data_IF_199306466749
#
_entry.id   IF_199306466749
#
_cell.length_a   1.000
_cell.length_b   1.000
_cell.length_c   1.000
_cell.angle_alpha   90.00
_cell.angle_beta   90.00
_cell.angle_gamma   90.00
#
_symmetry.space_group_name_H-M   'P 1'
#
loop_
_entity.id
_entity.type
_entity.pdbx_description
1 polymer ?
#
# COMPACT_ATOMS: atom_id res chain seq x y z
N UNK A 1 20.74 29.00 35.04
CA UNK A 1 21.55 28.17 35.44
C UNK A 1 21.29 26.48 34.39
N UNK A 2 22.27 26.93 33.48
CA UNK A 2 23.29 26.28 32.70
C UNK A 2 23.32 24.54 32.97
N UNK A 3 23.11 23.33 32.04
CA UNK A 3 24.06 23.17 30.80
C UNK A 3 23.56 23.38 29.47
N UNK A 4 23.66 24.15 28.31
CA UNK A 4 23.88 23.53 26.86
C UNK A 4 24.73 22.79 26.42
N UNK A 5 24.46 21.93 26.01
CA UNK A 5 25.65 21.24 24.99
C UNK A 5 24.44 21.25 23.51
N UNK A 6 26.65 22.04 22.92
CA UNK A 6 26.19 22.59 21.50
C UNK A 6 26.50 21.48 20.77
N UNK A 7 26.36 21.86 19.24
CA UNK A 7 26.81 20.71 17.91
C UNK A 7 27.80 21.12 17.91
N UNK A 8 28.94 20.41 17.06
CA UNK A 8 30.28 20.36 17.06
C UNK A 8 30.47 19.53 14.99
N UNK A 9 30.05 20.44 14.15
CA UNK A 9 30.91 20.20 12.68
C UNK A 9 32.28 19.74 13.47
N UNK A 10 32.50 18.46 12.30
CA UNK A 10 34.15 18.97 11.39
C UNK A 10 33.97 18.58 10.07
N UNK A 11 34.55 19.88 9.25
CA UNK A 11 34.87 19.77 7.96
C UNK A 11 35.94 19.96 8.00
N UNK A 12 36.90 19.32 7.52
CA UNK A 12 38.15 19.36 6.76
C UNK A 12 38.48 19.60 5.42
N UNK A 13 38.60 20.82 4.78
CA UNK A 13 39.06 21.34 3.53
C UNK A 13 40.68 21.55 3.30
N UNK A 14 41.21 20.95 3.17
CA UNK A 14 42.57 21.28 2.55
C UNK A 14 42.54 21.54 1.16
N UNK A 15 42.58 22.94 0.52
CA UNK A 15 43.15 23.45 -0.48
C UNK A 15 44.35 23.06 -1.03
N UNK A 16 44.81 23.10 -2.62
CA UNK A 16 45.75 23.39 -3.08
C UNK A 16 45.68 23.87 -4.63
N UNK A 17 45.36 25.19 -4.72
CA UNK A 17 45.58 25.65 -5.96
C UNK A 17 47.30 25.87 -7.05
N UNK A 18 46.95 25.24 -8.11
CA UNK A 18 47.72 26.04 -9.49
C UNK A 18 47.05 26.05 -10.45
N UNK A 19 47.02 27.41 -11.17
CA UNK A 19 46.67 27.80 -11.83
C UNK A 19 47.18 27.83 -13.71
N UNK A 20 46.45 27.44 -14.91
CA UNK A 20 46.62 28.51 -16.10
C UNK A 20 45.89 27.21 -16.44
N UNK A 21 45.23 27.76 -17.82
CA UNK A 21 44.94 29.26 -18.67
C UNK A 21 45.41 28.50 -20.13
N UNK A 22 43.93 28.47 -20.72
CA UNK A 22 44.44 29.26 -22.38
C UNK A 22 42.86 28.81 -23.12
N UNK A 23 42.65 29.90 -23.24
CA UNK A 23 41.21 29.83 -24.34
C UNK A 23 41.89 29.33 -25.41
N UNK A 24 40.58 29.30 -26.52
CA UNK A 24 40.70 28.66 -27.70
C UNK A 24 39.12 28.86 -28.32
N UNK A 25 38.07 29.59 -28.74
CA UNK A 25 37.51 29.76 -29.67
C UNK A 25 38.10 29.26 -31.10
N UNK A 26 37.03 28.51 -31.97
CA UNK A 26 37.00 29.19 -33.39
C UNK A 26 36.31 27.92 -33.85
N UNK A 27 34.89 28.48 -34.65
CA UNK A 27 34.07 28.81 -35.66
C UNK A 27 34.05 27.40 -36.90
N UNK A 28 33.42 27.44 -37.44
CA UNK A 28 32.81 27.58 -38.64
C UNK A 28 32.77 26.01 -39.40
N UNK A 29 31.41 25.94 -39.90
CA UNK A 29 30.62 25.39 -41.73
C UNK A 29 30.68 24.21 -42.04
N UNK A 30 30.31 23.14 -42.04
CA UNK A 30 29.31 22.84 -43.21
C UNK A 30 29.85 22.15 -44.52
N UNK A 31 28.55 21.71 -45.16
CA UNK A 31 28.74 20.57 -46.12
C UNK A 31 28.72 19.15 -46.35
N UNK A 32 27.91 18.31 -45.90
CA UNK A 32 26.89 17.73 -47.62
C UNK A 32 28.11 16.46 -47.76
N UNK A 33 27.56 14.68 -48.06
CA UNK A 33 27.96 14.15 -48.89
C UNK A 33 27.87 12.39 -48.11
N UNK A 34 26.39 12.16 -49.33
CA UNK A 34 25.81 10.50 -49.40
C UNK A 34 27.13 9.83 -50.54
N UNK A 35 27.12 9.19 -49.78
CA UNK A 35 26.57 7.60 -51.15
C UNK A 35 27.73 6.28 -50.40
N UNK A 36 26.79 5.14 -51.29
CA UNK A 36 27.09 3.97 -51.30
C UNK A 36 28.10 3.27 -51.23
N UNK A 37 28.87 1.98 -51.00
CA UNK A 37 29.44 0.47 -51.66
C UNK A 37 29.96 -0.04 -50.58
N UNK A 38 30.16 -1.50 -50.32
CA UNK A 38 29.18 -2.45 -51.55
C UNK A 38 30.03 -3.95 -50.71
N UNK A 39 29.37 -5.20 -50.98
CA UNK A 39 29.35 -6.42 -50.17
C UNK A 39 30.50 -6.67 -51.06
N UNK A 40 31.29 -8.00 -50.48
CA UNK A 40 31.34 -9.38 -51.56
C UNK A 40 30.29 -10.41 -50.42
N UNK A 41 30.06 -11.44 -51.47
CA UNK A 41 29.46 -12.79 -50.80
C UNK A 41 30.88 -13.97 -51.19
N UNK A 42 30.52 -15.19 -50.87
CA UNK A 42 29.20 -16.24 -50.72
C UNK A 42 29.95 -17.44 -50.23
N UNK A 43 30.09 -18.14 -49.14
CA UNK A 43 28.91 -19.52 -49.46
C UNK A 43 29.64 -20.75 -49.49
N UNK A 44 29.36 -21.66 -49.30
CA UNK A 44 27.39 -22.92 -49.03
C UNK A 44 27.41 -23.02 -47.81
N UNK A 45 25.73 -23.07 -47.91
CA UNK A 45 24.80 -23.52 -46.68
C UNK A 45 24.74 -25.40 -47.00
N UNK A 46 24.19 -25.98 -45.88
CA UNK A 46 23.53 -26.92 -46.11
C UNK A 46 22.19 -26.98 -45.14
N UNK A 47 21.60 -27.75 -45.97
CA UNK A 47 20.04 -27.75 -45.49
C UNK A 47 19.52 -29.01 -44.90
N UNK A 48 18.65 -28.26 -43.56
CA UNK A 48 17.52 -29.51 -42.88
C UNK A 48 16.31 -28.48 -42.36
N UNK A 49 15.50 -29.01 -43.40
CA UNK A 49 13.82 -29.07 -42.83
C UNK A 49 13.31 -28.52 -41.50
N UNK A 50 12.44 -28.38 -41.90
CA UNK A 50 11.19 -27.02 -41.14
C UNK A 50 10.31 -28.83 -40.94
N UNK A 51 10.77 -28.88 -39.39
CA UNK A 51 9.46 -29.35 -38.91
C UNK A 51 8.82 -28.80 -37.68
N UNK A 52 7.46 -28.09 -37.33
CA UNK A 52 6.83 -27.44 -36.28
C UNK A 52 6.96 -28.06 -34.77
N UNK A 53 7.04 -26.99 -34.16
CA UNK A 53 7.28 -27.97 -32.77
C UNK A 53 5.83 -28.26 -32.23
N UNK A 54 6.28 -29.79 -31.53
CA UNK A 54 4.57 -29.89 -30.90
C UNK A 54 5.25 -29.44 -29.75
N UNK A 55 3.46 -30.17 -29.20
CA UNK A 55 3.33 -29.69 -28.02
C UNK A 55 4.48 -30.77 -26.91
N UNK A 56 4.78 -30.07 -26.21
CA UNK A 56 5.08 -30.85 -24.37
C UNK A 56 4.53 -30.96 -23.84
N UNK A 57 4.04 -32.02 -23.87
CA UNK A 57 3.36 -33.13 -22.53
C UNK A 57 4.31 -32.61 -21.08
N UNK A 58 3.80 -32.81 -19.70
CA UNK A 58 3.98 -32.60 -18.75
C UNK A 58 4.53 -34.52 -17.88
N UNK A 59 4.88 -34.80 -18.76
CA UNK A 59 5.73 -35.97 -18.59
C UNK A 59 7.28 -36.51 -19.11
N UNK A 60 8.45 -35.57 -18.83
CA UNK A 60 9.46 -36.62 -19.46
C UNK A 60 10.63 -35.68 -18.92
N UNK A 61 11.03 -35.31 -17.76
CA UNK A 61 12.10 -34.66 -17.32
C UNK A 61 12.57 -35.18 -16.15
N UNK A 62 12.27 -36.55 -15.73
CA UNK A 62 13.76 -36.82 -14.52
C UNK A 62 14.45 -37.88 -14.96
N UNK A 63 15.65 -37.09 -15.21
CA UNK A 63 17.17 -38.44 -15.54
C UNK A 63 18.06 -37.23 -15.26
N UNK A 64 18.43 -37.61 -13.95
CA UNK A 64 20.09 -38.14 -13.28
C UNK A 64 20.68 -36.65 -13.77
N UNK A 65 20.97 -35.36 -12.93
CA UNK A 65 21.80 -34.38 -12.34
C UNK A 65 21.32 -34.39 -10.74
N UNK A 66 22.20 -34.48 -10.35
CA UNK A 66 22.87 -34.08 -8.83
C UNK A 66 22.22 -32.32 -8.94
N UNK A 67 21.44 -32.11 -8.32
CA UNK A 67 21.53 -30.18 -8.10
C UNK A 67 22.57 -30.06 -7.26
N UNK A 68 23.87 -29.13 -7.02
CA UNK A 68 24.63 -28.86 -5.95
C UNK A 68 23.74 -28.86 -4.47
N UNK A 69 23.91 -29.72 -3.77
CA UNK A 69 23.24 -29.36 -1.96
C UNK A 69 23.56 -28.19 -1.70
N UNK A 70 22.26 -27.03 -1.91
CA UNK A 70 22.49 -25.73 -1.13
C UNK A 70 22.80 -26.10 0.40
N UNK A 71 23.87 -25.06 0.91
CA UNK A 71 24.31 -25.12 2.60
C UNK A 71 23.08 -24.36 3.31
N UNK A 72 22.24 -25.12 3.46
CA UNK A 72 21.41 -25.20 4.81
C UNK A 72 21.67 -26.51 5.82
N UNK A 73 21.91 -25.53 6.44
CA UNK A 73 21.56 -26.28 8.19
C UNK A 73 20.96 -26.27 8.57
N UNK A 74 19.88 -27.61 8.22
CA UNK A 74 18.24 -27.93 9.09
C UNK A 74 18.94 -27.87 10.94
N UNK A 75 17.95 -26.68 11.54
CA UNK A 75 18.30 -27.09 13.20
C UNK A 75 16.74 -27.56 13.50
N UNK A 76 17.49 -29.18 14.72
CA UNK A 76 16.17 -30.23 14.51
C UNK A 76 15.02 -29.09 15.61
N UNK A 77 13.93 -28.83 14.44
CA UNK A 77 12.58 -28.50 14.46
C UNK A 77 12.20 -27.98 13.33
N UNK A 78 12.86 -27.47 12.32
CA UNK A 78 12.15 -27.58 10.46
C UNK A 78 12.13 -28.59 9.77
N UNK A 79 13.32 -29.79 10.31
CA UNK A 79 13.06 -30.68 9.21
C UNK A 79 11.51 -31.48 8.18
N UNK A 80 10.29 -30.80 8.29
CA UNK A 80 9.25 -31.14 7.89
C UNK A 80 9.11 -30.25 6.45
N UNK A 81 9.50 -29.31 6.55
CA UNK A 81 9.47 -27.92 5.54
C UNK A 81 10.77 -27.44 5.02
N UNK A 82 11.68 -28.48 5.05
CA UNK A 82 13.30 -28.34 4.51
C UNK A 82 13.56 -29.28 3.52
N UNK A 83 14.35 -29.05 2.48
CA UNK A 83 14.79 -28.10 1.93
C UNK A 83 14.06 -26.80 1.07
N UNK A 84 13.91 -25.77 2.01
CA UNK A 84 13.08 -24.43 0.59
C UNK A 84 14.07 -23.53 0.20
N UNK A 85 14.79 -23.86 0.47
CA UNK A 85 15.81 -22.53 -0.06
C UNK A 85 15.84 -21.51 -1.07
N UNK A 86 14.90 -22.31 -2.08
CA UNK A 86 14.81 -21.67 -3.36
C UNK A 86 13.20 -21.27 -3.69
N UNK A 87 12.80 -20.61 -4.39
CA UNK A 87 11.25 -20.26 -4.96
C UNK A 87 10.79 -21.78 -5.61
N UNK A 88 11.77 -22.55 -6.61
CA UNK A 88 11.41 -23.95 -6.98
C UNK A 88 10.91 -25.07 -5.94
N UNK A 89 11.85 -24.80 -4.69
CA UNK A 89 11.26 -25.69 -3.42
C UNK A 89 10.33 -25.46 -3.00
N UNK A 90 9.80 -24.32 -2.74
CA UNK A 90 9.05 -23.48 -1.97
C UNK A 90 8.35 -24.77 -1.13
N UNK A 91 7.74 -24.60 0.00
CA UNK A 91 7.24 -25.80 0.61
C UNK A 91 5.75 -25.06 0.80
N UNK A 92 4.47 -25.84 0.60
CA UNK A 92 3.42 -25.23 0.69
C UNK A 92 2.54 -25.26 2.40
N UNK A 93 2.27 -23.98 2.03
CA UNK A 93 1.42 -23.36 3.59
C UNK A 93 1.05 -24.18 4.00
N UNK A 94 1.41 -24.66 5.31
CA UNK A 94 0.55 -24.96 6.38
C UNK A 94 -0.85 -24.21 6.71
N UNK A 95 -1.82 -24.51 6.89
CA UNK A 95 -3.02 -23.81 7.52
C UNK A 95 -2.92 -23.73 9.18
N UNK A 96 -3.04 -22.46 9.99
CA UNK A 96 -2.84 -22.14 11.51
C UNK A 96 -1.28 -21.84 11.57
N UNK A 97 -0.79 -22.46 12.98
CA UNK A 97 0.55 -21.61 13.36
C UNK A 97 1.34 -23.05 13.06
N UNK A 98 2.70 -22.47 12.28
CA UNK A 98 3.50 -23.44 12.65
C UNK A 98 5.05 -22.91 13.58
N UNK A 99 5.59 -23.88 14.54
CA UNK A 99 6.79 -23.09 15.51
C UNK A 99 7.99 -23.48 15.19
N UNK A 100 8.53 -23.33 15.90
CA UNK A 100 10.23 -23.58 15.60
C UNK A 100 10.74 -23.68 14.59
N UNK A 101 10.24 -22.86 13.51
CA UNK A 101 11.24 -22.59 12.49
C UNK A 101 11.92 -22.02 12.55
N UNK A 102 13.64 -21.81 11.44
CA UNK A 102 14.53 -21.51 11.53
C UNK A 102 15.51 -20.45 10.57
N UNK A 103 15.54 -19.46 10.73
CA UNK A 103 16.44 -18.68 9.36
C UNK A 103 17.80 -18.65 10.06
N UNK A 104 19.10 -19.70 9.09
CA UNK A 104 20.00 -19.77 9.46
C UNK A 104 21.35 -19.18 8.47
N UNK A 105 22.06 -18.75 8.74
CA UNK A 105 23.03 -18.39 7.84
C UNK A 105 23.42 -18.64 6.69
N UNK A 106 22.78 -17.92 5.68
CA UNK A 106 22.67 -18.05 4.31
C UNK A 106 21.34 -18.95 3.71
N UNK A 107 20.51 -18.89 4.45
CA UNK A 107 18.66 -19.55 4.43
C UNK A 107 17.99 -18.74 4.45
N UNK A 108 17.12 -19.65 3.31
CA UNK A 108 15.53 -18.14 2.94
C UNK A 108 14.69 -19.75 3.13
N UNK A 109 13.73 -19.08 3.61
CA UNK A 109 12.46 -20.08 3.70
C UNK A 109 11.57 -19.53 2.66
N UNK A 110 11.32 -20.38 1.66
CA UNK A 110 10.31 -20.15 0.43
C UNK A 110 9.14 -20.99 1.20
N UNK A 111 7.97 -20.42 0.47
CA UNK A 111 6.70 -20.78 0.88
C UNK A 111 5.64 -20.64 -0.04
N UNK A 112 5.00 -21.57 -0.88
CA UNK A 112 3.99 -21.44 -1.63
C UNK A 112 2.43 -21.04 -1.09
N UNK A 113 1.58 -20.13 -1.51
CA UNK A 113 0.57 -19.95 -0.71
C UNK A 113 -0.67 -20.46 -2.48
N UNK A 114 -1.16 -21.26 -1.85
CA UNK A 114 -2.84 -21.18 -2.40
C UNK A 114 -3.95 -20.64 -2.13
N UNK A 115 -4.77 -19.30 -2.55
CA UNK A 115 -5.53 -18.35 -2.00
C UNK A 115 -6.62 -19.46 -2.85
N UNK A 116 -7.49 -19.66 -1.54
CA UNK A 116 -8.89 -20.70 -2.62
C UNK A 116 -10.10 -19.37 -2.57
N UNK A 117 -10.86 -19.70 -3.72
CA UNK A 117 -12.24 -18.84 -4.35
C UNK A 117 -13.31 -17.99 -2.94
N UNK A 118 -12.78 -17.02 -3.29
CA UNK A 118 -13.55 -15.93 -2.52
C UNK A 118 -12.64 -15.91 -0.69
N UNK A 119 -11.56 -15.96 -0.87
CA UNK A 119 -11.50 -15.92 0.29
C UNK A 119 -9.98 -15.11 0.49
N UNK A 120 -9.90 -14.25 1.63
CA UNK A 120 -8.54 -14.13 1.95
C UNK A 120 -7.57 -14.52 2.88
N UNK A 121 -6.30 -14.91 2.25
CA UNK A 121 -5.12 -15.80 3.37
C UNK A 121 -4.66 -14.21 3.66
N UNK A 122 -4.34 -14.59 5.07
CA UNK A 122 -3.44 -14.32 5.90
C UNK A 122 -2.33 -14.30 6.19
N UNK A 123 -1.07 -14.11 5.43
CA UNK A 123 -0.08 -14.99 6.02
C UNK A 123 1.20 -13.59 7.07
N UNK A 124 1.75 -14.25 8.01
CA UNK A 124 2.84 -13.54 8.43
C UNK A 124 3.86 -14.30 9.24
N UNK A 125 4.88 -13.82 10.05
CA UNK A 125 6.16 -14.30 10.41
C UNK A 125 5.72 -13.93 11.90
N UNK A 126 6.52 -14.15 13.03
CA UNK A 126 6.51 -13.83 14.62
C UNK A 126 7.38 -14.43 15.14
N UNK A 127 8.49 -13.20 15.36
CA UNK A 127 9.78 -13.67 16.08
C UNK A 127 10.61 -12.71 16.93
N UNK A 128 11.49 -12.68 17.85
CA UNK A 128 11.68 -12.08 18.64
C UNK A 128 12.81 -10.78 18.10
N UNK A 129 12.64 -9.65 17.21
CA UNK A 129 12.99 -9.09 16.82
C UNK A 129 14.36 -8.57 16.82
N UNK A 130 14.57 -8.24 18.79
CA UNK A 130 15.98 -7.87 19.23
C UNK A 130 16.77 -8.99 19.41
N UNK A 131 16.41 -10.42 19.09
CA UNK A 131 17.18 -11.43 19.01
C UNK A 131 17.89 -11.40 17.10
N UNK A 132 17.25 -10.94 16.50
CA UNK A 132 18.05 -10.93 14.98
C UNK A 132 16.75 -10.55 13.88
N UNK A 133 16.75 -10.11 13.26
CA UNK A 133 16.06 -8.82 12.27
C UNK A 133 15.35 -9.94 11.26
N UNK A 134 14.18 -10.37 10.97
CA UNK A 134 13.49 -11.37 9.92
C UNK A 134 12.86 -10.66 9.39
N UNK A 135 12.95 -10.46 8.04
CA UNK A 135 11.82 -9.83 6.67
C UNK A 135 10.75 -11.06 5.85
N UNK A 136 9.72 -10.68 6.05
CA UNK A 136 9.12 -11.13 5.25
C UNK A 136 8.62 -10.35 3.41
N UNK A 137 8.87 -10.87 2.88
CA UNK A 137 8.83 -10.69 1.44
C UNK A 137 8.06 -11.55 0.58
N UNK A 138 6.83 -10.73 -0.12
CA UNK A 138 5.90 -11.61 -0.93
C UNK A 138 6.13 -11.54 -2.22
N UNK A 139 5.59 -12.43 -3.43
CA UNK A 139 6.01 -12.71 -4.46
C UNK A 139 4.41 -13.04 -5.38
N UNK A 140 3.75 -12.57 -6.27
CA UNK A 140 2.86 -13.04 -7.43
C UNK A 140 3.47 -14.60 -8.05
N UNK A 141 2.55 -15.13 -9.03
CA UNK A 141 2.65 -16.38 -9.19
C UNK A 141 3.89 -16.60 -10.48
N UNK A 142 4.30 -15.42 -10.47
CA UNK A 142 4.69 -14.86 -11.80
C UNK A 142 6.32 -14.62 -11.53
N UNK A 143 6.46 -14.29 -9.80
CA UNK A 143 7.62 -14.02 -9.30
C UNK A 143 7.50 -12.15 -9.36
N UNK A 144 7.01 -11.55 -9.76
CA UNK A 144 6.97 -10.29 -9.57
C UNK A 144 6.90 -9.81 -7.73
N UNK A 145 7.81 -8.73 -7.36
CA UNK A 145 7.46 -7.97 -6.08
C UNK A 145 6.58 -7.66 -5.87
N UNK A 146 5.30 -8.22 -5.01
CA UNK A 146 4.48 -7.55 -4.54
C UNK A 146 4.72 -6.61 -3.31
N UNK A 147 5.63 -6.86 -2.09
CA UNK A 147 5.80 -6.35 -0.83
C UNK A 147 7.01 -7.01 -0.03
N UNK A 148 7.79 -6.08 0.31
CA UNK A 148 9.19 -6.43 0.77
C UNK A 148 9.27 -5.13 2.48
N UNK A 149 9.65 -6.39 3.56
CA UNK A 149 10.21 -5.56 4.54
C UNK A 149 11.52 -5.53 4.34
N UNK A 150 12.71 -6.20 3.26
CA UNK A 150 14.08 -6.25 3.37
C UNK A 150 14.47 -5.36 2.08
N UNK A 151 15.05 -4.35 2.28
CA UNK A 151 16.33 -3.55 1.31
C UNK A 151 15.27 -2.56 0.35
N UNK A 152 16.20 -1.67 -0.67
CA UNK A 152 15.69 -0.68 -1.42
C UNK A 152 14.82 -1.03 -2.08
N UNK A 153 14.11 -2.43 -2.42
CA UNK A 153 13.87 -2.56 -3.76
C UNK A 153 12.18 -2.32 -3.51
N UNK A 154 11.59 -2.95 -2.28
CA UNK A 154 10.36 -1.88 -1.95
C UNK A 154 10.26 -0.49 -1.50
N UNK A 155 9.77 0.57 -1.74
CA UNK A 155 9.50 1.93 -1.77
C UNK A 155 9.52 2.08 0.09
N UNK A 156 8.80 1.45 0.71
CA UNK A 156 8.23 1.50 1.73
C UNK A 156 8.53 0.09 3.04
N UNK A 157 9.97 0.04 2.80
CA UNK A 157 11.06 -0.85 3.62
C UNK A 157 11.78 -0.28 4.79
N UNK A 158 10.74 1.06 4.78
CA UNK A 158 11.89 1.86 5.78
C UNK A 158 12.30 0.60 7.08
N UNK A 159 13.27 0.56 7.56
CA UNK A 159 13.54 -0.15 9.46
C UNK A 159 13.63 0.25 10.44
N UNK A 160 12.73 1.65 10.46
CA UNK A 160 12.52 2.37 11.29
C UNK A 160 11.56 1.94 12.53
N UNK A 161 10.33 1.26 11.78
CA UNK A 161 9.41 0.24 12.31
C UNK A 161 9.39 -0.96 12.08
N UNK A 162 10.47 -1.59 12.14
CA UNK A 162 10.40 -2.92 12.47
C UNK A 162 9.95 -3.53 13.70
N UNK A 163 9.23 -4.87 13.92
CA UNK A 163 8.58 -5.26 14.80
C UNK A 163 8.94 -6.81 14.90
N UNK A 164 8.34 -7.42 15.98
CA UNK A 164 8.37 -8.86 16.32
C UNK A 164 7.55 -9.61 15.44
N UNK A 165 6.88 -9.20 14.38
CA UNK A 165 5.70 -9.51 13.59
C UNK A 165 5.82 -8.81 12.01
N UNK A 166 5.60 -9.64 11.06
CA UNK A 166 5.54 -9.24 9.68
C UNK A 166 4.41 -10.02 8.92
N UNK A 167 3.08 -9.24 8.49
CA UNK A 167 2.04 -10.03 7.90
C UNK A 167 1.91 -9.40 6.20
N UNK A 168 1.21 -10.28 5.33
CA UNK A 168 0.44 -9.76 4.15
C UNK A 168 -0.82 -10.42 3.89
N UNK A 169 -1.68 -10.36 3.06
CA UNK A 169 -3.15 -10.89 2.86
C UNK A 169 -2.99 -10.48 1.40
N UNK A 170 -3.54 -12.51 0.77
CA UNK A 170 -3.60 -12.26 -0.78
C UNK A 170 -5.32 -12.55 -0.79
N UNK A 171 -5.87 -12.45 -1.89
CA UNK A 171 -7.14 -12.70 -2.40
C UNK A 171 -7.27 -13.28 -3.86
N UNK A 172 -8.17 -13.79 -3.64
CA UNK A 172 -8.69 -14.48 -4.81
C UNK A 172 -10.27 -14.53 -4.99
N UNK A 173 -10.59 -14.10 -6.38
CA UNK A 173 -12.01 -13.97 -6.10
C UNK A 173 -12.58 -15.29 -6.88
N UNK A 174 -11.79 -16.32 -7.74
CA UNK A 174 -11.98 -17.59 -8.47
C UNK A 174 -11.23 -19.00 -8.15
N UNK A 175 -10.23 -18.52 -7.33
CA UNK A 175 -9.21 -19.56 -6.56
C UNK A 175 -8.44 -19.78 -7.06
N UNK A 176 -7.66 -20.34 -6.92
CA UNK A 176 -5.88 -21.33 -7.56
C UNK A 176 -5.10 -20.07 -7.55
N UNK A 177 -5.29 -18.96 -7.07
CA UNK A 177 -4.05 -17.69 -7.27
C UNK A 177 -3.20 -18.35 -6.55
N UNK A 178 -2.29 -18.20 -7.27
CA UNK A 178 -0.77 -18.74 -6.51
C UNK A 178 0.32 -17.46 -5.90
N UNK A 179 0.41 -17.19 -4.88
CA UNK A 179 1.29 -16.92 -4.50
C UNK A 179 2.70 -17.36 -3.96
N UNK A 180 3.92 -16.65 -3.41
CA UNK A 180 4.90 -16.90 -2.88
C UNK A 180 5.13 -15.86 -1.42
N UNK A 181 5.80 -16.29 -0.78
CA UNK A 181 6.76 -15.72 0.57
C UNK A 181 7.71 -16.36 0.98
N UNK A 182 8.73 -15.21 1.37
CA UNK A 182 10.01 -15.95 1.37
C UNK A 182 10.25 -15.11 2.71
N UNK A 183 10.85 -15.82 3.80
CA UNK A 183 11.53 -15.47 5.00
C UNK A 183 12.95 -15.28 4.95
N UNK A 184 13.86 -13.97 4.75
CA UNK A 184 15.12 -14.44 5.51
C UNK A 184 15.72 -13.28 6.86
N UNK A 185 17.04 -13.22 6.56
CA UNK A 185 17.57 -12.74 7.74
C UNK A 185 18.03 -10.85 7.36
N UNK A 186 17.11 -10.05 7.56
CA UNK A 186 17.97 -8.52 7.29
C UNK A 186 19.57 -8.66 7.26
N UNK A 187 20.25 -8.36 6.47
CA UNK A 187 22.00 -8.54 6.82
C UNK A 187 22.40 -9.46 7.33
N UNK A 188 21.84 -10.56 7.05
CA UNK A 188 22.33 -11.87 7.50
C UNK A 188 22.43 -12.61 8.89
N UNK A 189 21.07 -11.47 9.34
CA UNK A 189 20.68 -12.04 10.66
C UNK A 189 20.12 -13.67 10.64
N UNK A 190 20.18 -14.16 11.70
CA UNK A 190 19.57 -15.92 11.89
C UNK A 190 18.65 -15.33 13.37
N UNK A 191 17.21 -16.54 12.72
CA UNK A 191 16.68 -16.04 14.06
C UNK A 191 15.54 -17.32 13.98
N UNK A 192 15.07 -17.66 15.34
CA UNK A 192 13.83 -18.49 15.17
C UNK A 192 12.41 -17.78 14.53
N UNK A 193 11.36 -18.09 14.38
CA UNK A 193 10.22 -17.78 14.06
C UNK A 193 9.08 -18.60 13.85
N UNK A 194 8.04 -18.35 14.33
CA UNK A 194 6.97 -19.44 14.12
C UNK A 194 6.08 -18.23 12.83
N UNK A 195 5.07 -18.96 11.85
CA UNK A 195 4.73 -19.13 10.44
C UNK A 195 3.04 -19.09 10.82
N UNK A 196 2.42 -17.93 10.97
CA UNK A 196 1.06 -17.96 10.91
C UNK A 196 0.06 -17.37 9.28
N UNK A 197 -0.77 -18.70 9.25
CA UNK A 197 -2.23 -18.54 7.57
C UNK A 197 -3.08 -18.54 8.66
N UNK A 198 -3.89 -18.03 8.22
CA UNK A 198 -5.31 -17.56 8.54
C UNK A 198 -6.09 -17.19 7.17
N UNK A 199 -6.82 -18.25 7.17
CA UNK A 199 -8.11 -18.03 5.76
C UNK A 199 -9.22 -17.08 6.52
N UNK A 200 -9.85 -16.54 5.96
CA UNK A 200 -11.21 -15.52 5.75
C UNK A 200 -11.39 -15.65 4.83
N UNK A 201 -13.08 -15.89 5.11
CA UNK A 201 -14.12 -15.84 3.50
C UNK A 201 -14.17 -14.51 3.37
N UNK A 202 -14.12 -14.16 2.07
CA UNK A 202 -14.26 -12.60 1.41
C UNK A 202 -14.80 -12.56 0.00
N UNK A 203 -15.72 -11.60 -0.20
CA UNK A 203 -16.19 -11.43 -1.37
C UNK A 203 -16.29 -10.00 -1.53
N UNK A 204 -15.99 -9.30 -2.86
CA UNK A 204 -16.40 -8.08 -2.66
C UNK A 204 -17.96 -7.98 -2.97
N UNK A 205 -18.41 -6.45 -2.73
CA UNK A 205 -19.67 -6.34 -2.84
C UNK A 205 -20.34 -4.66 -2.74
N UNK A 206 -21.02 -4.04 -3.31
CA UNK A 206 -21.74 -2.53 -2.82
C UNK A 206 -21.73 -2.33 -1.65
N UNK A 207 -22.15 -3.50 -0.60
CA UNK A 207 -21.68 -3.39 1.14
C UNK A 207 -21.42 -4.57 1.47
N UNK A 208 -20.92 -4.68 2.92
CA UNK A 208 -20.48 -5.89 3.11
C UNK A 208 -21.78 -6.79 3.60
N UNK A 209 -22.49 -6.14 3.94
CA UNK A 209 -24.13 -6.92 4.47
C UNK A 209 -24.82 -7.34 3.25
N UNK A 210 -25.08 -6.70 2.52
CA UNK A 210 -25.13 -6.68 1.38
C UNK A 210 -24.47 -8.04 0.31
N UNK A 211 -23.11 -8.11 0.45
CA UNK A 211 -22.90 -9.70 -0.01
C UNK A 211 -23.04 -10.57 1.13
N UNK A 212 -23.76 -10.09 1.96
CA UNK A 212 -24.38 -11.61 2.93
C UNK A 212 -23.42 -12.33 4.19
N UNK A 213 -22.50 -10.74 4.13
CA UNK A 213 -21.62 -11.45 5.55
C UNK A 213 -22.64 -10.77 6.58
N UNK A 214 -22.75 -11.33 8.02
CA UNK A 214 -23.27 -10.86 8.79
C UNK A 214 -22.99 -9.03 9.35
N UNK A 215 -23.81 -8.87 9.80
CA UNK A 215 -23.10 -7.07 10.53
C UNK A 215 -21.58 -7.31 11.72
N UNK A 216 -21.39 -8.17 12.58
CA UNK A 216 -20.07 -8.45 13.07
C UNK A 216 -19.57 -8.36 12.31
N UNK A 217 -19.42 -9.42 11.51
CA UNK A 217 -18.42 -9.12 10.38
C UNK A 217 -17.64 -8.58 9.60
N UNK A 218 -18.92 -7.89 9.00
CA UNK A 218 -18.33 -6.58 8.75
C UNK A 218 -18.29 -5.35 9.47
N UNK A 219 -18.42 -5.00 10.72
CA UNK A 219 -17.91 -4.40 11.83
C UNK A 219 -16.38 -4.62 12.38
N UNK A 220 -15.99 -5.94 12.40
CA UNK A 220 -14.76 -6.75 13.13
C UNK A 220 -14.57 -6.54 14.43
N UNK A 221 -14.93 -6.14 15.17
CA UNK A 221 -15.06 -5.81 16.31
C UNK A 221 -14.36 -6.86 17.17
N UNK A 222 -13.13 -6.97 17.59
CA UNK A 222 -12.64 -8.64 17.93
C UNK A 222 -11.95 -7.59 19.46
N UNK A 223 -11.35 -8.43 20.13
CA UNK A 223 -10.34 -8.49 21.10
C UNK A 223 -8.83 -8.37 20.50
N UNK A 224 -7.94 -8.02 20.76
CA UNK A 224 -6.43 -7.76 19.92
C UNK A 224 -6.42 -7.48 18.41
N UNK A 225 -7.81 -7.21 17.39
CA UNK A 225 -8.22 -7.01 16.41
C UNK A 225 -8.31 -8.10 15.87
N UNK A 226 -9.67 -9.36 16.72
CA UNK A 226 -9.26 -10.81 16.22
C UNK A 226 -10.60 -10.88 14.87
N UNK A 227 -11.37 -10.05 14.21
CA UNK A 227 -12.07 -8.97 13.56
C UNK A 227 -11.41 -8.66 12.16
N UNK A 228 -10.60 -7.92 12.41
CA UNK A 228 -9.86 -7.40 11.52
C UNK A 228 -8.84 -8.77 10.11
N UNK A 229 -9.42 -7.78 8.97
CA UNK A 229 -8.73 -8.43 7.84
C UNK A 229 -7.58 -7.79 7.47
N UNK A 230 -6.54 -8.30 7.00
CA UNK A 230 -5.38 -7.91 5.96
C UNK A 230 -6.60 -7.26 4.67
N UNK A 231 -6.02 -5.95 4.27
CA UNK A 231 -6.16 -5.46 3.21
C UNK A 231 -5.33 -6.26 1.94
N UNK A 232 -6.24 -6.60 1.17
CA UNK A 232 -5.23 -7.97 0.08
C UNK A 232 -4.01 -6.94 -0.47
N UNK A 233 -3.57 -7.04 -0.91
CA UNK A 233 -2.05 -6.91 -2.20
C UNK A 233 -3.47 -7.21 -3.41
N UNK A 234 -3.03 -6.07 -4.39
CA UNK A 234 -3.93 -5.74 -5.39
C UNK A 234 -3.04 -6.86 -6.34
N UNK A 235 -4.27 -7.76 -7.15
CA UNK A 235 -4.21 -9.03 -8.05
C UNK A 235 -4.64 -8.25 -9.76
N UNK A 236 -3.42 -8.54 -10.39
CA UNK A 236 -3.96 -7.75 -12.25
C UNK A 236 -5.01 -8.65 -12.36
N UNK A 237 -5.21 -10.11 -11.43
CA UNK A 237 -6.51 -11.16 -12.17
C UNK A 237 -7.74 -11.54 -11.24
N UNK A 238 -7.30 -10.08 -10.40
CA UNK A 238 -8.66 -9.70 -9.96
C UNK A 238 -9.79 -8.99 -10.75
N UNK A 239 -11.01 -10.05 -10.68
CA UNK A 239 -11.98 -9.24 -12.03
C UNK A 239 -12.57 -7.95 -10.87
N UNK A 240 -12.97 -7.54 -10.01
CA UNK A 240 -13.23 -5.75 -9.64
C UNK A 240 -12.41 -4.86 -9.49
N UNK A 241 -11.29 -5.54 -9.39
CA UNK A 241 -10.69 -4.01 -8.60
C UNK A 241 -9.03 -4.04 -9.77
N UNK A 242 -8.83 -6.05 -9.98
CA UNK A 242 -7.13 -5.60 -10.96
C UNK A 242 -6.03 -5.25 -9.63
N UNK A 243 -5.42 -4.08 -10.36
CA UNK A 243 -4.28 -3.86 -9.89
C UNK A 243 -4.35 -2.42 -9.75
N UNK A 244 -6.45 -2.11 -9.13
CA UNK A 244 -6.44 -1.12 -9.33
C UNK A 244 -5.85 -0.06 -7.73
N UNK A 245 -4.53 -0.18 -7.56
CA UNK A 245 -4.16 0.24 -5.91
C UNK A 245 -3.25 -0.60 -5.89
N UNK A 246 -1.86 0.36 -4.71
CA UNK A 246 -0.81 -0.10 -4.35
C UNK A 246 -1.11 0.07 -2.82
N UNK A 247 0.19 -0.16 -2.36
CA UNK A 247 0.02 0.80 -0.43
C UNK A 247 1.66 1.06 -0.75
N UNK A 248 1.56 2.37 -0.02
CA UNK A 248 2.37 3.66 0.77
C UNK A 248 2.41 3.02 2.13
N UNK A 249 2.09 2.43 2.83
CA UNK A 249 2.23 2.00 3.92
C UNK A 249 3.03 0.44 4.32
N UNK A 250 3.55 0.33 5.61
CA UNK A 250 3.70 -0.40 6.21
C UNK A 250 2.79 -1.69 6.37
N UNK A 251 3.27 -2.67 6.12
CA UNK A 251 2.51 -4.10 5.83
C UNK A 251 1.35 -4.38 7.08
N UNK A 252 2.28 -3.81 8.24
CA UNK A 252 1.99 -4.33 9.42
C UNK A 252 0.46 -3.19 9.92
N UNK A 253 0.36 -1.71 9.21
CA UNK A 253 -0.42 -0.85 9.40
C UNK A 253 -1.69 -1.32 8.41
N UNK A 254 -2.00 -2.00 7.45
CA UNK A 254 -3.03 -2.27 6.69
C UNK A 254 -4.37 -3.20 7.07
N UNK A 255 -4.59 -2.97 8.70
CA UNK A 255 -5.35 -4.03 9.07
C UNK A 255 -7.41 -3.31 9.19
N UNK A 256 -8.22 -3.98 8.48
CA UNK A 256 -8.95 -3.51 7.94
C UNK A 256 -10.44 -3.91 8.61
N UNK A 257 -11.65 -3.11 9.45
CA UNK A 257 -12.94 -3.65 9.12
C UNK A 257 -13.36 -3.92 7.74
N UNK A 258 -14.01 -5.54 7.51
CA UNK A 258 -14.51 -5.90 6.68
C UNK A 258 -15.20 -5.23 5.50
N UNK A 259 -16.02 -4.15 6.00
CA UNK A 259 -16.74 -3.59 5.47
C UNK A 259 -15.81 -1.96 4.64
N UNK A 260 -14.97 -2.09 5.42
CA UNK A 260 -13.72 -0.93 4.83
C UNK A 260 -12.70 -1.60 3.76
N UNK A 261 -12.16 -2.48 3.62
CA UNK A 261 -11.77 -3.37 2.21
C UNK A 261 -12.89 -3.13 1.34
N UNK A 262 -13.94 -3.40 1.40
CA UNK A 262 -14.81 -3.59 0.59
C UNK A 262 -15.32 -2.29 -0.12
N UNK A 263 -15.37 -1.14 1.08
CA UNK A 263 -16.13 -0.19 0.25
C UNK A 263 -14.85 0.84 -0.28
N UNK A 264 -13.46 0.35 -0.66
CA UNK A 264 -12.59 1.17 -0.55
C UNK A 264 -12.44 0.39 -1.96
N UNK A 265 -12.68 -0.95 -1.76
CA UNK A 265 -12.51 -1.97 -3.26
C UNK A 265 -13.30 -1.06 -4.00
N UNK A 266 -14.63 -1.27 -3.63
CA UNK A 266 -16.02 -0.94 -4.14
C UNK A 266 -15.82 0.31 -5.57
N UNK A 267 -15.58 1.62 -4.80
CA UNK A 267 -15.13 2.48 -4.91
C UNK A 267 -14.32 2.94 -6.06
N UNK A 268 -12.93 2.14 -5.82
CA UNK A 268 -12.28 2.21 -6.75
C UNK A 268 -12.23 1.59 -8.14
N UNK A 269 -13.30 0.30 -8.43
CA UNK A 269 -13.95 -0.43 -9.28
C UNK A 269 -14.56 0.55 -9.71
N UNK A 270 -15.69 1.31 -9.44
CA UNK A 270 -16.36 1.86 -9.79
C UNK A 270 -15.99 3.28 -10.74
N UNK A 271 -14.94 3.78 -9.95
CA UNK A 271 -13.98 4.83 -10.25
C UNK A 271 -13.57 4.85 -11.90
N UNK A 272 -12.62 3.70 -12.24
CA UNK A 272 -12.19 2.40 -13.01
C UNK A 272 -13.21 2.32 -14.32
N UNK A 273 -14.41 1.95 -14.17
CA UNK A 273 -15.15 1.91 -15.10
C UNK A 273 -15.46 2.83 -15.23
N UNK A 274 -15.81 4.07 -14.63
CA UNK A 274 -15.95 5.67 -14.96
C UNK A 274 -15.21 6.18 -15.69
N UNK A 275 -13.64 6.41 -15.73
CA UNK A 275 -13.02 6.51 -16.32
C UNK A 275 -11.95 5.65 -16.57
N UNK A 276 -12.33 5.20 -17.77
CA UNK A 276 -11.04 4.01 -17.99
C UNK A 276 -9.61 4.64 -18.12
N UNK A 277 -8.56 4.04 -17.99
CA UNK A 277 -7.28 3.60 -18.07
C UNK A 277 -6.64 4.79 -16.35
N UNK A 278 -8.09 4.51 -15.92
CA UNK A 278 -7.67 5.08 -14.58
C UNK A 278 -6.11 4.11 -13.96
N UNK A 279 -5.23 4.92 -13.60
CA UNK A 279 -3.81 4.58 -13.37
C UNK A 279 -4.14 3.65 -11.63
N UNK A 280 -3.36 2.78 -11.25
CA UNK A 280 -3.31 2.78 -9.59
C UNK A 280 -3.51 3.78 -8.77
N UNK A 281 -4.20 3.40 -7.20
CA UNK A 281 -4.13 4.91 -6.30
C UNK A 281 -3.23 3.97 -4.89
N UNK A 282 -2.33 4.77 -4.65
CA UNK A 282 -1.76 4.22 -3.62
C UNK A 282 -2.64 4.68 -2.08
N UNK A 283 -2.67 3.39 -1.10
CA UNK A 283 -3.62 3.14 -0.27
C UNK A 283 -2.37 3.56 0.79
N UNK A 284 -2.25 4.27 1.93
CA UNK A 284 -1.72 4.55 3.27
C UNK A 284 -1.96 4.03 4.67
N UNK A 285 -2.16 4.56 5.54
CA UNK A 285 -2.31 3.60 6.86
C UNK A 285 -3.73 3.65 6.93
N UNK A 286 -3.71 2.36 7.86
CA UNK A 286 -4.76 1.88 7.99
C UNK A 286 -4.97 1.63 9.51
N UNK A 287 -4.73 0.56 10.27
CA UNK A 287 -4.44 0.36 11.46
C UNK A 287 -3.42 -0.84 12.02
N UNK A 288 -2.69 -1.35 12.95
CA UNK A 288 -2.22 -2.20 13.46
C UNK A 288 -3.04 -3.05 13.22
N UNK A 289 -2.44 -4.55 13.34
CA UNK A 289 -3.54 -5.50 13.73
C UNK A 289 -4.30 -6.05 14.66
N UNK A 290 -3.31 -5.39 15.87
CA UNK A 290 -4.58 -5.22 17.17
C UNK A 290 -5.37 -4.35 17.33
N UNK A 291 -6.13 -3.81 15.91
CA UNK A 291 -6.55 -2.48 15.93
C UNK A 291 -5.97 -0.84 16.45
N UNK A 292 -4.81 -1.01 16.83
CA UNK A 292 -4.56 0.07 17.48
C UNK A 292 -4.22 1.18 16.43
N UNK A 293 -3.83 2.22 16.46
CA UNK A 293 -3.49 3.47 15.69
C UNK A 293 -1.78 3.09 15.27
N UNK A 294 -1.57 3.05 13.69
CA UNK A 294 -0.21 2.77 13.55
C UNK A 294 0.82 3.55 14.51
N UNK A 295 2.23 3.32 14.22
CA UNK A 295 3.35 3.13 15.12
C UNK A 295 3.62 2.85 16.47
N UNK A 296 2.53 2.44 17.38
CA UNK A 296 2.44 2.66 18.52
C UNK A 296 3.21 1.71 19.19
N UNK A 297 3.35 0.22 18.26
CA UNK A 297 3.97 -1.00 18.60
C UNK A 297 5.58 -0.99 18.46
N UNK A 298 6.07 0.38 17.81
CA UNK A 298 7.19 1.16 18.03
C UNK A 298 7.75 1.95 18.90
N UNK A 299 6.17 2.35 19.51
CA UNK A 299 6.83 3.65 19.98
C UNK A 299 7.21 5.01 19.16
N UNK A 300 6.67 5.11 18.02
CA UNK A 300 6.69 6.07 16.65
C UNK A 300 5.33 6.53 16.28
N UNK A 301 4.45 6.70 17.26
CA UNK A 301 3.46 7.00 16.28
C UNK A 301 3.17 8.00 15.03
N UNK A 302 2.56 7.60 14.08
CA UNK A 302 2.26 8.11 12.39
C UNK A 302 1.20 9.05 12.78
N UNK A 303 0.00 8.79 13.77
CA UNK A 303 -0.96 9.64 13.83
C UNK A 303 -1.11 9.90 15.40
N UNK A 304 -2.53 11.00 15.41
CA UNK A 304 -2.58 11.36 16.61
C UNK A 304 -3.44 9.88 17.48
N UNK A 305 -3.14 9.55 18.47
CA UNK A 305 -4.12 8.45 19.06
C UNK A 305 -5.43 8.29 18.98
N UNK A 306 -5.70 7.56 18.60
CA UNK A 306 -7.15 6.56 18.38
C UNK A 306 -7.85 7.53 17.11
N UNK A 307 -7.04 8.18 16.26
CA UNK A 307 -7.68 8.18 14.96
C UNK A 307 -7.76 7.30 13.76
N UNK A 308 -6.79 6.09 13.96
CA UNK A 308 -6.59 5.04 13.14
C UNK A 308 -7.28 3.93 13.93
N UNK A 309 -8.22 4.04 14.88
CA UNK A 309 -8.10 2.04 15.76
C UNK A 309 -9.12 1.69 14.91
N UNK A 310 -9.33 0.51 14.84
CA UNK A 310 -10.26 -0.23 15.10
C UNK A 310 -10.89 -1.09 13.42
N UNK A 311 -9.70 -0.82 12.71
CA UNK A 311 -9.80 -0.76 11.65
C UNK A 311 -10.86 0.30 10.69
N UNK A 312 -11.29 1.22 11.42
CA UNK A 312 -12.57 2.05 10.84
C UNK A 312 -11.84 3.35 10.05
N UNK A 313 -10.70 3.24 9.76
CA UNK A 313 -9.86 4.11 9.16
C UNK A 313 -8.86 4.10 8.29
N UNK A 314 -8.59 5.11 7.00
CA UNK A 314 -7.78 4.53 5.93
C UNK A 314 -7.57 6.12 5.06
N UNK A 315 -6.06 6.23 5.38
CA UNK A 315 -5.52 7.09 4.25
C UNK A 315 -5.39 6.91 2.98
N UNK A 316 -6.24 7.60 2.47
CA UNK A 316 -6.28 7.47 1.09
C UNK A 316 -5.56 8.23 -0.25
N UNK A 317 -4.36 8.29 -1.01
CA UNK A 317 -3.59 9.25 -2.29
C UNK A 317 -4.76 10.03 -2.42
N UNK A 318 -4.54 11.17 -3.10
CA UNK A 318 -5.55 11.95 -4.18
C UNK A 318 -5.24 10.83 -5.51
N UNK A 319 -6.26 11.12 -6.86
CA UNK A 319 -6.04 10.70 -7.73
C UNK A 319 -5.32 12.09 -8.18
N UNK A 320 -4.43 11.74 -9.07
CA UNK A 320 -3.91 12.98 -9.72
C UNK A 320 -3.34 13.18 -11.26
N UNK A 321 -3.08 14.32 -11.98
CA UNK A 321 -3.39 14.69 -13.20
C UNK A 321 -2.26 14.17 -14.05
N UNK A 322 -1.16 13.57 -13.64
CA UNK A 322 0.15 13.42 -13.49
C UNK A 322 -0.21 11.85 -14.02
N UNK A 323 -0.73 11.39 -12.99
CA UNK A 323 -1.08 9.75 -12.92
C UNK A 323 -0.50 9.40 -12.06
N UNK A 324 0.27 9.88 -11.22
CA UNK A 324 1.29 9.43 -9.94
C UNK A 324 0.68 8.83 -9.05
N UNK A 325 -0.82 8.98 -8.60
CA UNK A 325 -1.78 8.79 -8.02
C UNK A 325 -1.02 8.04 -6.52
N UNK A 326 0.31 9.00 -5.84
CA UNK A 326 1.14 8.47 -4.91
C UNK A 326 0.45 9.52 -3.61
N UNK A 327 1.23 9.53 -2.72
CA UNK A 327 1.38 9.96 -1.15
C UNK A 327 2.09 11.12 -1.16
N UNK A 328 2.36 12.16 -2.67
CA UNK A 328 3.36 13.19 -2.39
C UNK A 328 1.97 14.27 -2.34
N UNK A 329 2.46 15.57 -2.14
CA UNK A 329 2.02 16.53 -1.48
C UNK A 329 0.99 17.43 -3.26
N UNK A 330 -0.25 17.09 -3.00
CA UNK A 330 -1.18 17.58 -4.15
C UNK A 330 -1.15 19.03 -4.72
N UNK A 331 -0.27 20.08 -3.26
CA UNK A 331 -0.92 21.24 -3.76
C UNK A 331 0.02 22.04 -4.92
N UNK A 332 1.17 21.48 -5.48
CA UNK A 332 1.81 21.95 -6.36
C UNK A 332 2.19 23.48 -6.58
N UNK A 333 1.74 24.44 -5.17
CA UNK A 333 2.12 26.07 -5.29
C UNK A 333 3.33 26.08 -4.84
N UNK A 334 4.90 25.71 -4.37
CA UNK A 334 5.63 25.52 -4.28
C UNK A 334 6.26 26.42 -3.00
N UNK A 335 5.18 25.96 -2.13
CA UNK A 335 5.46 26.09 -0.51
C UNK A 335 5.83 24.43 -0.19
N UNK A 336 6.68 25.01 1.22
CA UNK A 336 7.42 23.73 1.88
C UNK A 336 6.21 22.90 2.75
N UNK A 337 4.97 23.37 3.17
CA UNK A 337 3.79 22.90 3.51
C UNK A 337 4.01 21.98 5.08
N UNK A 338 4.72 22.45 5.91
CA UNK A 338 5.76 22.85 7.37
C UNK A 338 4.40 23.07 7.99
N UNK A 339 3.22 23.40 7.84
CA UNK A 339 2.11 23.80 8.37
C UNK A 339 0.70 22.98 8.22
N UNK A 340 0.82 22.12 7.23
CA UNK A 340 -0.03 20.55 6.90
C UNK A 340 -0.87 21.29 6.11
N UNK A 341 -0.98 22.46 5.17
CA UNK A 341 -1.94 23.13 4.00
C UNK A 341 -1.59 23.20 3.18
N UNK A 342 -2.51 23.23 1.91
CA UNK A 342 -2.01 24.17 1.01
C UNK A 342 -2.19 25.25 1.00
N UNK A 343 -1.31 25.95 -0.05
CA UNK A 343 -2.19 27.71 0.34
C UNK A 343 -2.81 27.99 -0.29
N UNK A 344 -3.32 29.18 -1.20
CA UNK A 344 -4.35 29.63 -1.38
C UNK A 344 -4.23 29.55 -3.15
N UNK A 345 -2.85 29.58 -3.02
CA UNK A 345 -2.03 29.26 -4.86
C UNK A 345 -2.61 27.92 -5.28
N UNK A 346 -3.01 26.71 -4.80
CA UNK A 346 -3.47 25.59 -4.66
C UNK A 346 -4.56 25.40 -5.71
N UNK A 347 -5.53 26.64 -5.11
CA UNK A 347 -7.10 26.75 -5.89
C UNK A 347 -6.75 26.73 -7.35
N UNK A 348 -5.48 26.88 -7.90
CA UNK A 348 -5.03 27.19 -9.46
C UNK A 348 -3.83 26.42 -10.01
N UNK A 349 -3.56 25.84 -8.82
CA UNK A 349 -1.95 25.20 -9.58
C UNK A 349 -1.85 23.33 -9.04
N UNK A 350 -2.62 23.31 -8.40
CA UNK A 350 -2.76 21.71 -7.74
C UNK A 350 -2.72 20.85 -8.96
N UNK A 351 -2.41 19.15 -8.65
CA UNK A 351 -2.23 18.07 -9.33
C UNK A 351 -3.50 16.97 -9.23
N UNK A 352 -4.34 17.60 -8.37
CA UNK A 352 -5.52 16.93 -8.11
C UNK A 352 -6.27 16.44 -9.48
N UNK A 353 -6.47 15.70 -9.82
CA UNK A 353 -7.55 15.33 -10.52
C UNK A 353 -9.12 15.60 -10.34
N UNK A 354 -9.86 16.44 -10.42
CA UNK A 354 -11.20 16.71 -9.42
C UNK A 354 -12.21 16.34 -9.98
N UNK A 355 -12.38 15.91 -11.31
CA UNK A 355 -13.69 14.93 -11.69
C UNK A 355 -13.16 13.42 -11.19
N UNK A 356 -12.48 12.76 -11.15
CA UNK A 356 -11.82 11.61 -10.74
C UNK A 356 -12.14 11.37 -9.22
N UNK A 357 -11.61 11.90 -8.58
CA UNK A 357 -11.57 12.57 -7.19
C UNK A 357 -12.67 12.78 -6.83
N UNK A 358 -13.51 13.68 -6.89
CA UNK A 358 -14.61 13.53 -6.49
C UNK A 358 -15.70 12.28 -6.68
N UNK A 359 -15.25 11.73 -8.18
CA UNK A 359 -16.06 10.96 -7.99
C UNK A 359 -16.10 9.40 -7.16
N UNK A 360 -15.02 9.22 -7.04
CA UNK A 360 -14.55 8.29 -6.25
C UNK A 360 -14.89 8.53 -4.75
N UNK A 361 -14.69 10.14 -4.25
CA UNK A 361 -15.07 10.07 -2.72
C UNK A 361 -17.09 9.80 -2.64
N UNK A 362 -17.23 10.28 -3.64
CA UNK A 362 -19.05 10.25 -3.57
C UNK A 362 -19.11 8.33 -3.64
N UNK A 363 -18.18 7.41 -4.45
CA UNK A 363 -18.54 6.26 -4.16
C UNK A 363 -18.20 6.06 -3.03
N UNK A 364 -17.34 6.50 -2.09
CA UNK A 364 -17.09 6.59 -0.65
C UNK A 364 -18.50 6.60 0.18
N UNK A 365 -18.47 7.85 -0.12
CA UNK A 365 -19.95 8.48 0.43
C UNK A 365 -21.49 7.87 0.42
N UNK A 366 -21.06 6.63 -0.73
CA UNK A 366 -22.14 6.49 -0.85
C UNK A 366 -22.91 5.30 0.34
N UNK A 367 -21.93 4.89 1.05
CA UNK A 367 -22.13 3.86 2.09
C UNK A 367 -22.54 4.49 3.48
N UNK A 368 -23.70 3.91 3.90
CA UNK A 368 -24.17 5.33 5.45
C UNK A 368 -23.38 4.89 6.25
N UNK A 369 -22.35 3.88 6.48
CA UNK A 369 -21.50 4.33 7.60
C UNK A 369 -20.12 4.87 7.55
N UNK A 370 -19.90 5.40 6.26
CA UNK A 370 -19.32 6.75 6.40
C UNK A 370 -19.22 7.88 6.99
N UNK A 371 -18.55 8.08 8.02
CA UNK A 371 -18.48 8.99 9.27
C UNK A 371 -18.14 10.74 8.49
N UNK A 372 -16.81 10.22 8.07
CA UNK A 372 -16.02 12.20 7.22
C UNK A 372 -15.32 11.41 6.37
N UNK A 373 -15.22 11.93 5.30
CA UNK A 373 -13.68 11.95 4.31
C UNK A 373 -12.90 13.27 5.22
N UNK A 374 -12.05 13.65 5.57
CA UNK A 374 -11.19 14.67 5.70
C UNK A 374 -9.80 15.13 4.34
N UNK A 375 -10.17 16.13 4.39
CA UNK A 375 -9.54 16.72 3.35
C UNK A 375 -9.00 18.20 3.90
N UNK A 376 -8.08 18.85 2.94
CA UNK A 376 -7.13 19.90 2.90
C UNK A 376 -7.76 21.28 2.85
N UNK A 377 -7.79 22.35 3.71
CA UNK A 377 -8.63 23.23 3.32
C UNK A 377 -9.42 23.99 1.96
N UNK A 378 -8.08 23.84 1.49
CA UNK A 378 -8.00 24.65 -0.31
C UNK A 378 -8.88 23.83 -1.22
N UNK A 379 -8.47 22.67 -0.96
CA UNK A 379 -8.90 21.70 -2.22
C UNK A 379 -10.64 21.31 -2.12
N UNK A 380 -11.04 21.47 -0.59
CA UNK A 380 -12.51 21.18 -0.72
C UNK A 380 -13.17 21.53 -1.37
N UNK A 381 -13.03 22.86 -1.07
CA UNK A 381 -14.60 23.67 -2.06
C UNK A 381 -14.38 23.48 -3.94
N UNK A 382 -13.08 22.95 -4.02
CA UNK A 382 -12.90 22.59 -5.78
C UNK A 382 -13.29 21.27 -5.92
N UNK A 383 -13.47 19.93 -5.00
CA UNK A 383 -13.88 19.09 -4.96
C UNK A 383 -15.58 19.10 -4.81
N UNK A 384 -15.76 19.48 -4.34
CA UNK A 384 -17.24 20.24 -3.88
C UNK A 384 -17.93 20.83 -5.56
N UNK A 385 -17.06 21.45 -5.95
CA UNK A 385 -17.15 21.70 -7.08
C UNK A 385 -17.64 21.00 -8.16
N UNK A 386 -16.19 19.97 -8.34
CA UNK A 386 -16.50 18.97 -9.11
C UNK A 386 -17.56 17.98 -9.24
N UNK A 387 -17.77 17.75 -7.40
CA UNK A 387 -19.44 17.09 -7.33
C UNK A 387 -20.12 17.49 -8.03
N UNK A 388 -20.46 18.61 -7.79
CA UNK A 388 -22.06 19.50 -8.89
C UNK A 388 -21.57 19.32 -9.94
N UNK A 389 -20.62 19.43 -11.10
CA UNK A 389 -20.54 18.64 -12.31
C UNK A 389 -20.57 17.76 -12.30
N UNK A 390 -20.24 16.79 -11.86
CA UNK A 390 -20.56 15.23 -12.32
C UNK A 390 -22.52 15.44 -11.92
N UNK A 391 -22.79 15.55 -11.15
CA UNK A 391 -24.50 15.51 -10.62
C UNK A 391 -25.02 16.21 -11.66
N UNK A 392 -24.82 17.05 -12.06
CA UNK A 392 -24.75 17.79 -13.67
C UNK A 392 -25.57 17.25 -14.93
N UNK A 393 -24.19 16.06 -14.67
CA UNK A 393 -24.14 15.29 -16.27
C UNK A 393 -25.48 15.01 -16.82
N UNK A 394 -25.72 14.21 -17.82
CA UNK A 394 -26.97 13.85 -18.23
C UNK A 394 -26.77 12.18 -17.82
N UNK A 395 -28.34 11.68 -17.19
CA UNK A 395 -28.39 10.41 -16.89
C UNK A 395 -27.77 8.95 -17.21
N UNK A 396 -27.55 8.86 -18.92
CA UNK A 396 -26.56 7.87 -18.83
C UNK A 396 -25.48 7.96 -19.20
N UNK A 397 -24.27 9.00 -18.30
CA UNK A 397 -23.44 9.14 -18.47
C UNK A 397 -22.77 9.13 -17.45
N UNK A 398 -21.64 7.46 -17.19
CA UNK A 398 -21.51 6.41 -16.03
C UNK A 398 -20.95 7.61 -14.97
N UNK A 399 -20.36 8.40 -15.21
CA UNK A 399 -19.72 9.71 -14.30
C UNK A 399 -20.61 10.45 -13.72
N UNK A 400 -21.81 10.32 -13.51
CA UNK A 400 -23.14 11.21 -12.92
C UNK A 400 -23.04 10.20 -11.90
N UNK A 401 -22.86 11.25 -10.94
CA UNK A 401 -23.42 11.04 -9.29
C UNK A 401 -24.75 11.30 -9.24
N UNK A 402 -25.31 10.51 -7.72
CA UNK A 402 -26.40 10.94 -7.50
C UNK A 402 -26.81 12.26 -6.57
N UNK A 403 -27.94 12.60 -6.44
CA UNK A 403 -28.28 13.53 -5.64
C UNK A 403 -27.81 13.60 -3.97
N UNK A 404 -28.03 12.27 -3.65
CA UNK A 404 -27.53 11.74 -1.75
C UNK A 404 -25.67 11.88 -1.79
N UNK A 405 -25.55 11.40 -2.70
CA UNK A 405 -23.78 11.37 -2.95
C UNK A 405 -23.10 12.99 -3.34
N UNK A 406 -23.95 13.73 -3.91
CA UNK A 406 -23.56 14.98 -3.90
C UNK A 406 -23.67 15.74 -2.78
N UNK A 407 -24.82 15.71 -1.45
CA UNK A 407 -25.18 16.14 -0.59
C UNK A 407 -24.45 15.59 0.72
N UNK A 408 -23.53 14.25 0.08
CA UNK A 408 -22.48 13.82 1.06
C UNK A 408 -21.47 14.56 1.19
N UNK A 409 -21.34 15.85 0.19
CA UNK A 409 -19.95 16.52 -0.20
C UNK A 409 -20.03 18.06 1.65
N UNK A 410 -20.86 18.04 1.43
CA UNK A 410 -21.75 19.18 2.18
C UNK A 410 -22.29 18.68 4.15
N UNK A 411 -21.92 17.16 4.45
CA UNK A 411 -22.52 16.47 5.46
C UNK A 411 -21.67 15.79 6.12
N UNK A 412 -20.64 15.19 5.11
CA UNK A 412 -19.12 14.16 5.58
C UNK A 412 -18.25 14.43 5.22
N UNK A 413 -17.93 15.46 4.21
CA UNK A 413 -16.64 16.01 4.17
C UNK A 413 -16.19 16.96 4.99
N UNK A 414 -15.25 17.05 5.46
CA UNK A 414 -14.49 17.85 6.69
C UNK A 414 -12.92 18.64 6.12
N UNK A 415 -12.86 19.43 6.81
CA UNK A 415 -11.37 20.35 6.09
C UNK A 415 -11.89 21.83 7.55
N UNK A 416 -10.25 21.76 7.46
CA UNK A 416 -9.79 23.07 8.25
C UNK A 416 -9.15 23.12 9.42
N UNK A 417 -8.96 24.04 10.50
CA UNK A 417 -8.07 23.94 11.52
C UNK A 417 -7.59 22.56 12.34
N UNK A 418 -8.48 21.73 12.04
CA UNK A 418 -8.58 20.36 12.86
C UNK A 418 -8.31 19.37 11.60
N UNK A 419 -8.03 19.72 10.54
CA UNK A 419 -7.28 18.67 9.49
C UNK A 419 -6.29 19.02 8.85
N UNK A 420 -4.96 19.69 9.58
CA UNK A 420 -4.03 19.67 9.19
C UNK A 420 -3.43 18.47 8.43
N UNK A 421 -2.49 18.27 7.34
CA UNK A 421 -1.83 17.12 6.38
C UNK A 421 -2.63 16.09 5.52
N UNK A 422 -3.90 17.10 4.96
CA UNK A 422 -4.45 16.12 4.43
C UNK A 422 -4.41 16.90 2.67
N UNK A 423 -3.20 17.16 2.31
CA UNK A 423 -2.83 17.83 1.35
C UNK A 423 -2.27 16.57 0.51
N UNK A 424 -1.95 15.60 0.58
CA UNK A 424 -1.19 14.72 0.16
C UNK A 424 -2.20 13.38 0.40
N UNK A 425 -3.38 13.00 0.83
CA UNK A 425 -4.86 12.06 1.04
C UNK A 425 -5.50 12.72 1.85
N UNK A 426 -6.60 11.74 1.43
CA UNK A 426 -7.97 12.01 2.16
C UNK A 426 -8.00 11.31 3.36
N UNK A 427 -8.73 11.46 4.49
CA UNK A 427 -9.01 10.94 5.91
C UNK A 427 -10.06 10.13 5.34
N UNK A 428 -10.64 8.38 5.51
CA UNK A 428 -12.05 8.00 5.09
C UNK A 428 -12.22 7.66 6.58
N UNK A 429 -13.38 7.62 7.17
CA UNK A 429 -13.78 7.30 8.87
C UNK A 429 -15.32 6.90 8.42
N UNK A 430 -15.05 5.52 9.24
CA UNK A 430 -16.14 4.73 9.38
C UNK A 430 -16.79 4.71 10.55
N UNK A 431 -18.05 5.24 10.94
CA UNK A 431 -18.88 5.03 12.16
C UNK A 431 -18.39 4.18 13.48
N UNK A 432 -18.11 4.51 14.22
CA UNK A 432 -17.26 4.38 15.42
C UNK A 432 -18.18 3.23 16.58
N UNK A 433 -19.35 3.16 16.14
CA UNK A 433 -20.92 2.42 16.58
C UNK A 433 -21.59 2.22 15.52
N UNK A 434 -22.22 1.14 15.84
CA UNK A 434 -23.81 1.18 15.23
C UNK A 434 -24.59 2.16 15.35
N UNK A 435 -25.13 2.66 14.76
CA UNK A 435 -26.25 3.64 15.12
C UNK A 435 -27.16 2.77 15.76
N UNK A 436 -26.90 2.10 17.17
CA UNK A 436 -28.27 1.69 17.45
C UNK A 436 -29.86 1.73 17.10
N UNK A 437 -30.16 0.45 16.32
CA UNK A 437 -32.09 0.41 16.63
C UNK A 437 -31.32 0.03 18.55
N UNK A 438 -32.55 0.89 18.97
CA UNK A 438 -32.66 1.06 20.17
C UNK A 438 -33.13 -0.16 20.82
N UNK A 439 -32.69 -0.84 21.55
CA UNK A 439 -32.55 -2.05 22.73
C UNK A 439 -31.87 -1.68 23.68
N UNK A 440 -32.96 -1.18 24.64
CA UNK A 440 -32.91 -0.88 26.27
C UNK A 440 -32.22 -1.93 26.63
N UNK A 441 -30.80 -1.83 27.15
CA UNK A 441 -30.06 -2.59 28.39
C UNK A 441 -28.64 -2.38 28.58
N UNK A 442 -28.72 -1.11 30.28
CA UNK A 442 -27.24 -1.05 30.41
C UNK A 442 -25.94 -1.38 30.04
N UNK A 443 -25.01 -0.89 29.34
CA UNK A 443 -23.62 -0.71 29.80
C UNK A 443 -23.11 0.63 29.67
N UNK A 444 -21.89 0.77 29.94
CA UNK A 444 -21.55 2.08 30.62
C UNK A 444 -21.55 2.97 29.57
N UNK A 445 -21.79 4.21 28.76
CA UNK A 445 -20.82 5.00 27.92
C UNK A 445 -19.63 5.56 28.11
N UNK A 446 -19.05 5.00 27.19
CA UNK A 446 -17.88 5.87 27.04
C UNK A 446 -17.92 7.07 25.99
N UNK A 447 -18.28 8.28 26.53
CA UNK A 447 -18.94 9.48 26.01
C UNK A 447 -18.62 9.49 24.23
N UNK A 448 -19.24 9.30 23.21
CA UNK A 448 -18.69 10.39 21.84
C UNK A 448 -18.38 11.43 22.11
N UNK A 449 -17.10 12.14 21.69
CA UNK A 449 -16.91 13.28 21.52
C UNK A 449 -18.15 14.06 20.97
N UNK A 450 -18.70 15.47 21.40
CA UNK A 450 -19.96 16.62 21.15
C UNK A 450 -19.87 16.29 19.44
N UNK A 451 -21.23 16.18 18.81
CA UNK A 451 -21.68 16.95 17.75
C UNK A 451 -21.02 17.91 16.84
N UNK A 452 -20.35 17.57 15.61
CA UNK A 452 -19.53 18.66 15.08
C UNK A 452 -20.29 19.67 14.47
N UNK A 453 -20.28 21.14 15.62
CA UNK A 453 -20.59 22.14 15.09
C UNK A 453 -19.39 22.91 14.90
N UNK A 454 -19.02 23.75 14.12
CA UNK A 454 -17.95 24.90 13.33
C UNK A 454 -17.38 25.24 15.08
N UNK A 455 -16.15 24.37 15.71
CA UNK A 455 -15.38 25.10 16.06
C UNK A 455 -14.17 25.34 16.14
N UNK A 456 -13.73 26.77 15.88
CA UNK A 456 -12.46 27.28 15.72
C UNK A 456 -12.01 26.91 17.23
N UNK A 457 -11.22 25.68 17.36
CA UNK A 457 -10.28 25.37 18.83
C UNK A 457 -9.47 26.50 18.80
N UNK A 458 -9.74 27.36 20.32
CA UNK A 458 -8.22 27.74 20.87
C UNK A 458 -7.65 26.51 21.51
N UNK A 459 -6.20 26.38 21.32
CA UNK A 459 -5.56 25.49 22.05
C UNK A 459 -4.60 25.09 21.30
N UNK A 460 -3.03 25.14 21.56
CA UNK A 460 -1.70 24.99 20.96
C UNK A 460 -1.26 23.86 20.32
N UNK A 461 -1.02 24.48 19.11
CA UNK A 461 -0.83 23.52 18.21
C UNK A 461 0.25 22.43 18.75
N UNK A 462 -0.16 21.42 19.00
CA UNK A 462 0.81 19.95 19.08
C UNK A 462 2.16 20.20 17.99
N UNK A 463 3.33 20.14 18.69
CA UNK A 463 4.26 19.93 17.61
C UNK A 463 4.10 19.02 16.76
N UNK A 464 4.52 19.89 15.65
CA UNK A 464 3.98 18.98 14.09
C UNK A 464 4.58 17.02 13.94
N UNK A 465 3.70 16.58 14.09
CA UNK A 465 3.75 15.51 13.28
C UNK A 465 5.01 15.48 12.19
N UNK A 466 6.33 15.40 11.86
CA UNK A 466 7.47 15.73 11.19
C UNK A 466 6.78 14.03 10.30
N UNK A 467 5.64 13.86 9.83
CA UNK A 467 4.93 13.48 8.45
C UNK A 467 5.84 13.30 7.26
N UNK A 468 6.90 12.58 7.38
CA UNK A 468 7.93 12.61 6.52
C UNK A 468 7.11 11.37 5.64
N UNK A 469 6.62 11.72 4.87
CA UNK A 469 6.14 10.37 3.93
C UNK A 469 7.41 10.78 2.91
N UNK A 470 8.12 9.41 2.41
CA UNK A 470 9.49 9.97 2.15
C UNK A 470 9.27 10.58 0.19
N UNK A 471 9.88 11.60 0.31
CA UNK A 471 10.12 11.75 -0.95
C UNK A 471 10.15 10.55 -2.27
N UNK A 472 9.80 10.53 -3.66
CA UNK A 472 10.18 10.08 -4.85
C UNK A 472 11.44 9.90 -4.79
N UNK A 473 12.38 8.76 -4.57
CA UNK A 473 13.70 8.00 -5.31
C UNK A 473 13.25 8.80 -6.68
N UNK A 474 14.70 10.21 -7.00
CA UNK A 474 14.52 10.74 -8.47
C UNK A 474 14.78 9.52 -9.50
N UNK A 475 13.87 9.22 -10.23
CA UNK A 475 14.39 8.51 -11.58
C UNK A 475 15.29 9.17 -11.95
#
# INVERSE_FOLDING_TARGET
MIVRREWSYFVVMALAAVAQGCQGELDEENTLGAAATEVPEGEPAAELDESEPAEATDEMLVAEGVLPEAPGSAWAGSGDYEPNDVRQSATNMPLGATQNLSITKGDEDWYRVVVPARTITRVGIEFNHAAGDLDLVAYDGQGNLLGSRNGAEYPYAYRGQETNTEYYGFYSERGGSVYYVRVLGHAGAQNTYSLNVHQVAYKDGQTCTGAGFSFADCEGRGSGGSGLIPFPFPDPSDPVVGDGYDFASYSNYRFARRELVMLVRHALAETRKAFPGTKPLSLIDICQMDGVTPGYDVGDPRHPQSTHDQGGNIDISYFQTDGANDAEIVCNDGATHGDGYCTSAATQKHVVDLPRQAFFMAKLFASPRTRVIGVDTVLAPLLRSAAQQLASLPSGDRRKISQSELSSFSSHMAYGSGWPYHHHHIHLSLQWRSSGNNVRGESQALSAPAPFQTMVAPGEAVDSFDMAWPPRAAE
#
